data_IF_516454286678
#
_entry.id   IF_516454286678
#
_cell.length_a   1.000
_cell.length_b   1.000
_cell.length_c   1.000
_cell.angle_alpha   90.00
_cell.angle_beta   90.00
_cell.angle_gamma   90.00
#
_symmetry.space_group_name_H-M   'P 1'
#
loop_
_entity.id
_entity.type
_entity.pdbx_description
1 polymer ?
#
# COMPACT_ATOMS: atom_id res chain seq x y z
N UNK A 1 7.49 18.22 -23.39
CA UNK A 1 8.08 19.48 -22.51
C UNK A 1 8.72 18.72 -21.59
N UNK A 2 9.76 18.87 -21.43
CA UNK A 2 10.70 18.52 -19.95
C UNK A 2 11.20 19.45 -19.56
N UNK A 3 10.54 19.07 -17.91
CA UNK A 3 11.05 19.83 -16.80
C UNK A 3 12.74 19.07 -16.00
N UNK A 4 13.61 19.58 -16.68
CA UNK A 4 14.75 19.08 -15.95
C UNK A 4 14.99 19.60 -14.57
N UNK A 5 14.58 20.38 -14.39
CA UNK A 5 14.49 21.33 -13.22
C UNK A 5 13.15 21.35 -11.89
N UNK A 6 13.12 20.78 -10.62
CA UNK A 6 12.84 20.98 -9.61
C UNK A 6 12.26 22.34 -9.67
N UNK A 7 10.95 22.70 -9.14
CA UNK A 7 10.69 23.97 -8.48
C UNK A 7 11.32 24.06 -7.26
N UNK A 8 11.95 25.50 -7.26
CA UNK A 8 12.90 25.54 -5.95
C UNK A 8 14.46 25.06 -6.16
N UNK A 9 14.74 24.17 -7.29
CA UNK A 9 16.13 23.23 -7.13
C UNK A 9 16.17 22.64 -6.35
N UNK A 10 15.04 21.77 -5.43
CA UNK A 10 15.63 21.04 -3.91
C UNK A 10 15.53 19.72 -4.82
N UNK A 11 16.42 18.60 -4.58
CA UNK A 11 17.10 17.40 -4.34
C UNK A 11 15.72 16.46 -3.77
N UNK A 12 15.68 15.69 -4.99
CA UNK A 12 14.18 14.60 -4.70
C UNK A 12 14.92 13.67 -3.33
N UNK A 13 13.90 13.33 -2.51
CA UNK A 13 13.57 12.98 -1.45
C UNK A 13 14.76 11.60 -1.62
N UNK A 14 15.07 10.87 -0.23
CA UNK A 14 15.83 9.75 -0.10
C UNK A 14 14.45 8.97 0.04
N UNK A 15 14.46 7.92 -1.19
CA UNK A 15 13.76 6.94 -1.23
C UNK A 15 14.08 5.75 -0.95
N UNK A 16 13.90 4.79 -0.11
CA UNK A 16 14.09 4.02 0.63
C UNK A 16 13.13 2.44 0.30
N UNK A 17 13.32 1.35 -0.73
CA UNK A 17 12.96 0.20 -0.80
C UNK A 17 12.96 -0.55 0.79
N UNK A 18 11.91 -0.85 0.56
CA UNK A 18 11.59 -2.22 1.87
C UNK A 18 10.71 -3.88 1.28
N UNK A 19 11.61 -4.70 1.25
CA UNK A 19 11.10 -5.93 0.85
C UNK A 19 10.02 -6.47 2.00
N UNK A 20 8.78 -6.30 2.05
CA UNK A 20 7.64 -7.04 3.04
C UNK A 20 7.78 -8.11 3.31
N UNK A 21 8.82 -9.42 2.28
CA UNK A 21 9.20 -10.59 2.09
C UNK A 21 9.74 -11.34 3.81
N UNK A 22 10.81 -10.08 4.50
CA UNK A 22 11.73 -10.31 5.10
C UNK A 22 10.74 -9.56 6.29
N UNK A 23 10.43 -10.63 7.61
CA UNK A 23 10.04 -10.42 8.30
C UNK A 23 8.47 -10.16 9.12
N UNK A 24 7.64 -10.17 8.00
CA UNK A 24 6.45 -9.24 7.99
C UNK A 24 5.14 -10.24 8.15
N UNK A 25 5.42 -11.69 7.84
CA UNK A 25 4.67 -12.57 7.87
C UNK A 25 4.30 -13.29 9.31
N UNK A 26 3.51 -12.60 10.23
CA UNK A 26 2.98 -13.44 11.22
C UNK A 26 2.25 -14.69 11.32
N UNK A 27 2.23 -15.74 12.14
CA UNK A 27 0.86 -16.42 12.54
C UNK A 27 -0.21 -15.45 12.53
N UNK A 28 -0.55 -14.20 13.13
CA UNK A 28 -1.58 -13.35 13.25
C UNK A 28 -2.06 -12.81 11.94
N UNK A 29 -0.96 -12.74 10.76
CA UNK A 29 -1.24 -12.05 9.61
C UNK A 29 -0.04 -11.30 9.61
N UNK A 30 -0.27 -10.29 7.90
CA UNK A 30 0.65 -9.03 7.56
C UNK A 30 0.78 -8.14 8.10
N UNK A 31 1.58 -7.68 8.85
CA UNK A 31 2.19 -6.44 9.67
C UNK A 31 2.33 -5.27 8.59
N UNK A 32 1.32 -4.34 8.11
CA UNK A 32 1.46 -3.34 7.45
C UNK A 32 2.71 -2.12 7.62
N UNK A 33 3.28 -2.26 8.50
CA UNK A 33 4.14 -1.51 9.33
C UNK A 33 5.23 -2.25 9.07
N UNK A 34 6.24 -2.41 8.54
CA UNK A 34 7.56 -3.01 8.34
C UNK A 34 8.42 -2.45 9.64
N UNK A 35 9.37 -3.09 10.10
CA UNK A 35 10.17 -2.88 11.12
C UNK A 35 11.03 -1.55 10.38
N UNK A 36 11.92 -1.30 9.43
CA UNK A 36 12.27 0.18 9.45
C UNK A 36 11.33 0.74 8.78
N UNK A 37 9.79 0.98 8.64
CA UNK A 37 9.32 2.15 8.29
C UNK A 37 8.67 2.57 10.27
N UNK A 38 8.46 1.46 10.93
CA UNK A 38 8.06 1.53 12.72
C UNK A 38 9.21 2.70 13.13
N UNK A 39 10.24 2.15 12.84
CA UNK A 39 11.67 3.08 13.31
C UNK A 39 12.05 3.98 12.83
N UNK A 40 11.62 4.03 11.95
CA UNK A 40 12.12 6.10 11.19
C UNK A 40 10.87 6.52 12.01
N UNK A 41 9.15 6.18 12.34
CA UNK A 41 8.29 6.57 12.69
C UNK A 41 8.54 7.16 14.01
N UNK A 42 9.01 6.03 14.84
CA UNK A 42 9.45 6.75 16.03
C UNK A 42 10.31 7.97 16.24
N UNK A 43 11.42 8.13 15.19
CA UNK A 43 12.21 8.70 15.19
C UNK A 43 12.14 10.37 14.97
N UNK A 44 11.11 9.97 13.62
CA UNK A 44 9.93 11.28 13.35
C UNK A 44 8.85 12.22 14.46
N UNK A 45 8.45 10.91 15.39
CA UNK A 45 7.33 11.56 16.30
C UNK A 45 8.56 11.75 17.66
N UNK A 46 9.60 11.23 18.05
CA UNK A 46 10.48 11.89 18.43
C UNK A 46 11.16 13.38 18.53
N UNK A 47 11.40 13.58 17.17
CA UNK A 47 11.23 14.86 17.11
C UNK A 47 10.48 15.46 16.76
N UNK A 48 9.32 15.65 17.17
CA UNK A 48 8.02 15.77 16.46
C UNK A 48 7.27 16.77 15.62
N UNK A 49 7.92 15.77 14.82
CA UNK A 49 7.94 16.05 13.07
C UNK A 49 6.69 15.00 12.98
N UNK A 50 6.03 15.04 11.33
CA UNK A 50 5.05 14.45 11.20
C UNK A 50 5.35 13.62 10.21
N UNK A 51 4.53 12.91 9.86
CA UNK A 51 4.43 11.44 8.84
C UNK A 51 3.19 11.58 8.16
N UNK A 52 3.17 11.19 6.71
CA UNK A 52 2.47 11.03 6.09
C UNK A 52 2.34 9.67 5.69
N UNK A 53 1.15 8.55 5.99
CA UNK A 53 1.68 7.07 5.19
C UNK A 53 0.18 6.98 4.15
N UNK A 54 0.71 6.41 2.79
CA UNK A 54 -0.24 6.61 1.58
C UNK A 54 -0.67 4.90 1.73
N UNK A 55 -1.98 4.77 1.07
CA UNK A 55 -2.60 3.22 0.80
C UNK A 55 -2.99 3.63 -0.69
N UNK A 56 -2.52 3.10 -1.64
CA UNK A 56 -2.50 3.05 -3.00
C UNK A 56 -4.25 3.02 -3.57
N UNK A 57 -4.92 2.38 -2.52
CA UNK A 57 -6.23 2.14 -3.40
C UNK A 57 -7.56 2.37 -1.67
N UNK A 58 -8.69 2.90 -2.29
CA UNK A 58 -9.86 3.40 -1.81
C UNK A 58 -10.23 1.89 -1.07
N UNK A 59 -10.92 1.10 -0.55
CA UNK A 59 -11.21 -0.03 0.07
C UNK A 59 -10.70 -1.18 0.13
N UNK A 60 -11.06 -2.45 0.58
CA UNK A 60 -10.68 -4.08 1.25
C UNK A 60 -10.73 -4.99 0.05
N UNK A 61 -10.18 -4.36 -0.98
CA UNK A 61 -9.63 -5.53 -1.86
C UNK A 61 -8.86 -6.16 -1.47
N UNK A 62 -9.79 -7.10 -0.16
CA UNK A 62 -8.44 -8.11 -0.05
C UNK A 62 -8.38 -9.34 -1.12
N UNK A 63 -7.41 -9.48 -1.36
CA UNK A 63 -6.25 -10.26 -2.65
C UNK A 63 -5.96 -11.53 -1.86
N UNK A 64 -5.77 -12.86 -2.21
CA UNK A 64 -5.45 -13.71 -1.70
C UNK A 64 -3.83 -13.80 -2.69
N UNK A 65 -3.12 -14.12 -1.33
CA UNK A 65 -1.48 -13.57 -1.85
C UNK A 65 -0.74 -15.01 -0.80
N UNK A 66 0.00 -15.35 -1.34
CA UNK A 66 1.29 -16.27 -1.07
C UNK A 66 2.46 -15.35 -0.35
N UNK A 67 2.72 -15.21 0.72
CA UNK A 67 4.29 -14.13 0.74
C UNK A 67 5.42 -15.23 0.58
N UNK A 68 5.44 -16.56 0.77
CA UNK A 68 6.31 -17.60 0.31
C UNK A 68 6.77 -17.17 -1.05
N UNK A 69 5.78 -17.78 -1.73
CA UNK A 69 6.47 -17.81 -3.88
C UNK A 69 5.51 -16.61 -4.41
N UNK A 70 4.90 -15.58 -4.02
CA UNK A 70 4.55 -14.63 -4.81
C UNK A 70 3.35 -15.17 -5.44
N UNK A 71 2.16 -16.38 -5.16
CA UNK A 71 1.05 -16.63 -6.39
C UNK A 71 -0.16 -15.28 -5.71
N UNK A 72 -0.56 -15.11 -6.30
CA UNK A 72 -1.86 -15.04 -6.41
C UNK A 72 -2.73 -15.70 -6.54
N UNK A 73 -4.47 -15.57 -5.53
CA UNK A 73 -5.08 -16.88 -6.24
C UNK A 73 -5.82 -16.28 -7.57
N UNK A 74 -6.00 -16.65 -8.71
CA UNK A 74 -6.46 -15.97 -9.78
C UNK A 74 -7.82 -16.94 -10.41
N UNK A 75 -8.97 -15.87 -11.16
CA UNK A 75 -10.06 -16.45 -11.67
C UNK A 75 -9.89 -17.74 -12.71
N UNK A 76 -10.26 -18.81 -12.97
CA UNK A 76 -9.85 -20.08 -13.82
C UNK A 76 -10.62 -19.48 -15.38
N UNK A 77 -11.97 -18.43 -15.27
CA UNK A 77 -12.38 -18.06 -16.50
C UNK A 77 -11.80 -16.75 -17.14
N UNK A 78 -11.55 -15.96 -16.38
CA UNK A 78 -11.02 -14.83 -16.91
C UNK A 78 -9.38 -14.18 -16.08
N UNK A 79 -8.63 -15.33 -15.89
CA UNK A 79 -7.14 -14.91 -15.70
C UNK A 79 -7.27 -13.87 -14.79
N UNK A 80 -8.08 -12.87 -13.88
CA UNK A 80 -7.81 -12.17 -13.27
C UNK A 80 -7.95 -12.36 -11.39
N UNK A 81 -7.19 -11.73 -10.58
CA UNK A 81 -6.70 -12.30 -9.13
C UNK A 81 -8.29 -11.98 -9.07
N UNK A 82 -8.50 -12.79 -7.70
CA UNK A 82 -9.52 -12.99 -7.03
C UNK A 82 -9.87 -12.05 -5.58
N UNK A 83 -10.75 -11.41 -5.28
CA UNK A 83 -11.03 -10.28 -4.37
C UNK A 83 -11.65 -11.50 -3.35
N UNK A 84 -11.18 -11.61 -1.85
CA UNK A 84 -11.61 -12.57 -0.90
C UNK A 84 -12.27 -11.72 -0.38
N UNK A 85 -13.81 -12.33 0.24
CA UNK A 85 -15.27 -11.77 0.96
C UNK A 85 -15.05 -12.52 2.30
N UNK A 86 -14.73 -12.22 3.20
CA UNK A 86 -15.03 -12.47 4.38
C UNK A 86 -16.57 -13.60 4.47
N UNK A 87 -16.79 -14.43 5.40
CA UNK A 87 -18.10 -14.86 5.40
C UNK A 87 -18.52 -14.48 7.08
N UNK A 88 -20.13 -13.59 7.24
CA UNK A 88 -20.40 -13.38 8.46
C UNK A 88 -20.38 -15.05 8.92
N UNK A 89 -20.71 -16.25 8.09
CA UNK A 89 -20.95 -17.90 8.74
C UNK A 89 -20.06 -18.32 8.26
N UNK A 90 -18.95 -18.65 9.61
CA UNK A 90 -17.75 -19.96 8.86
C UNK A 90 -18.63 -21.12 9.51
N UNK A 91 -18.17 -21.55 7.98
CA UNK A 91 -18.46 -23.04 7.77
C UNK A 91 -18.00 -23.81 9.26
N UNK A 92 -19.06 -24.67 10.06
CA UNK A 92 -18.45 -25.50 10.70
C UNK A 92 -17.09 -26.66 10.60
N UNK A 93 -17.31 -27.24 9.33
CA UNK A 93 -16.07 -28.53 8.53
C UNK A 93 -15.28 -27.31 7.63
N UNK A 94 -14.22 -27.69 7.68
CA UNK A 94 -12.67 -27.26 6.27
C UNK A 94 -13.12 -27.93 5.27
N UNK A 95 -13.76 -27.68 3.99
CA UNK A 95 -13.63 -28.17 3.00
C UNK A 95 -12.66 -28.82 1.87
N UNK A 96 -12.45 -29.93 1.84
CA UNK A 96 -11.48 -30.34 1.09
C UNK A 96 -12.04 -30.31 -0.48
N UNK A 97 -10.56 -30.05 -1.36
CA UNK A 97 -11.25 -30.81 -2.81
C UNK A 97 -10.22 -30.76 -3.20
N UNK A 98 -9.67 -31.17 -4.75
CA UNK A 98 -8.33 -31.75 -5.34
C UNK A 98 -6.92 -30.36 -4.57
N UNK A 99 -7.33 -29.31 -4.64
CA UNK A 99 -6.82 -28.12 -4.18
C UNK A 99 -6.19 -28.66 -2.41
N UNK A 100 -6.81 -29.48 -2.36
CA UNK A 100 -6.44 -29.68 -0.31
C UNK A 100 -7.31 -29.25 0.40
N UNK A 101 -7.24 -28.93 1.88
CA UNK A 101 -7.97 -28.31 2.88
C UNK A 101 -8.56 -26.55 2.74
N UNK A 102 -9.35 -25.75 2.35
CA UNK A 102 -9.47 -24.76 2.29
C UNK A 102 -10.25 -23.87 3.49
N UNK A 103 -9.89 -23.22 3.97
CA UNK A 103 -10.64 -22.03 4.78
C UNK A 103 -11.74 -21.76 4.80
N UNK A 104 -12.62 -21.68 6.31
CA UNK A 104 -14.05 -21.99 6.49
C UNK A 104 -14.76 -20.85 6.59
N UNK A 105 -13.79 -19.38 6.66
CA UNK A 105 -14.50 -17.84 7.07
C UNK A 105 -14.70 -16.93 5.90
N UNK A 106 -14.96 -17.92 4.62
CA UNK A 106 -14.81 -16.94 3.27
C UNK A 106 -14.66 -17.53 1.98
N UNK A 107 -14.38 -16.59 0.62
CA UNK A 107 -14.89 -17.21 -0.52
C UNK A 107 -14.27 -16.24 -1.75
N UNK A 108 -13.62 -16.49 -2.31
CA UNK A 108 -12.90 -15.65 -3.29
C UNK A 108 -13.45 -15.63 -4.81
N UNK A 109 -13.83 -13.78 -4.81
CA UNK A 109 -15.00 -13.73 -5.83
C UNK A 109 -14.05 -13.24 -6.96
N UNK A 110 -14.58 -13.19 -8.25
CA UNK A 110 -14.36 -12.80 -9.88
C UNK A 110 -15.33 -11.49 -9.40
N UNK A 111 -14.76 -10.40 -10.00
CA UNK A 111 -15.80 -9.14 -10.38
C UNK A 111 -16.20 -8.96 -11.71
N UNK A 112 -15.22 -9.87 -12.22
CA UNK A 112 -15.54 -9.19 -14.15
C UNK A 112 -16.32 -11.00 -14.30
N UNK A 113 -16.54 -11.90 -13.96
CA UNK A 113 -17.53 -13.01 -14.27
C UNK A 113 -18.21 -13.54 -13.17
N UNK A 114 -18.45 -13.04 -11.58
CA UNK A 114 -18.87 -13.36 -10.12
C UNK A 114 -18.64 -14.74 -9.80
N UNK A 115 -17.76 -15.64 -10.69
CA UNK A 115 -17.39 -16.66 -10.33
C UNK A 115 -16.60 -16.48 -8.76
N UNK A 116 -17.14 -17.76 -8.11
CA UNK A 116 -16.76 -17.81 -6.57
C UNK A 116 -15.76 -18.85 -6.63
N UNK A 117 -14.68 -18.88 -5.89
CA UNK A 117 -14.10 -20.43 -5.34
C UNK A 117 -13.83 -20.14 -3.90
N UNK A 118 -13.38 -21.51 -3.41
CA UNK A 118 -13.10 -22.13 -2.29
C UNK A 118 -11.55 -21.02 -2.16
N UNK A 119 -11.03 -20.63 -1.05
CA UNK A 119 -9.41 -20.23 -0.72
C UNK A 119 -8.87 -21.43 -0.21
N UNK A 120 -7.53 -21.96 -0.98
CA UNK A 120 -6.74 -23.27 -0.28
C UNK A 120 -6.04 -22.68 1.07
N UNK A 121 -6.04 -23.56 1.88
CA UNK A 121 -5.18 -22.97 3.43
C UNK A 121 -3.83 -22.68 2.91
N UNK A 122 -3.25 -23.54 2.30
CA UNK A 122 -1.84 -23.90 1.33
C UNK A 122 -1.44 -23.48 0.13
N UNK A 123 -1.03 -22.70 0.07
CA UNK A 123 -0.59 -22.07 -1.49
C UNK A 123 -0.21 -23.40 -2.59
N UNK A 124 -0.72 -23.92 -3.84
CA UNK A 124 -0.68 -25.08 -4.47
C UNK A 124 0.53 -25.19 -5.00
N UNK A 125 1.25 -24.19 -5.09
CA UNK A 125 2.62 -24.19 -5.99
C UNK A 125 4.00 -24.37 -4.64
N UNK A 126 3.72 -23.99 -3.93
CA UNK A 126 4.67 -23.62 -2.89
C UNK A 126 4.53 -24.52 -1.26
N UNK A 127 2.91 -24.93 -1.06
CA UNK A 127 2.49 -25.12 0.25
C UNK A 127 2.71 -24.23 1.35
N UNK A 128 3.13 -23.17 1.32
CA UNK A 128 3.42 -21.99 2.27
C UNK A 128 1.93 -21.40 2.57
N UNK A 129 2.21 -20.78 3.43
CA UNK A 129 0.15 -20.24 3.66
C UNK A 129 0.00 -19.05 2.73
N UNK A 130 -1.68 -19.13 2.68
CA UNK A 130 -2.04 -17.68 2.14
C UNK A 130 -2.49 -16.77 3.02
N UNK A 131 -2.11 -15.18 2.74
CA UNK A 131 -2.61 -14.21 3.21
C UNK A 131 -3.51 -13.31 2.24
N UNK A 132 -4.50 -12.69 3.51
CA UNK A 132 -5.56 -11.75 3.03
C UNK A 132 -4.96 -10.49 3.18
N UNK A 133 -4.41 -10.14 2.03
CA UNK A 133 -3.95 -8.67 1.26
C UNK A 133 -5.31 -7.57 1.54
N UNK A 134 -5.61 -7.12 2.46
CA UNK A 134 -6.93 -5.86 2.88
C UNK A 134 -6.14 -4.77 3.53
N UNK A 135 -5.18 -4.33 2.57
CA UNK A 135 -4.65 -2.39 3.23
C UNK A 135 -6.06 -1.67 3.22
N UNK A 136 -6.64 -1.48 4.11
CA UNK A 136 -7.73 -0.68 4.59
C UNK A 136 -7.02 0.63 5.32
N UNK A 137 -7.53 1.79 4.86
CA UNK A 137 -6.68 2.91 6.04
C UNK A 137 -7.45 2.49 7.66
N UNK A 138 -8.75 1.88 7.73
CA UNK A 138 -9.15 1.46 9.04
C UNK A 138 -8.10 0.61 9.50
N UNK A 139 -7.70 -0.30 8.89
CA UNK A 139 -6.30 -1.33 9.47
C UNK A 139 -5.10 -1.07 9.69
N UNK A 140 -4.99 0.01 9.27
CA UNK A 140 -3.37 1.01 9.49
C UNK A 140 -4.00 1.92 10.34
N UNK A 141 -4.63 2.34 10.70
CA UNK A 141 -5.28 3.22 11.88
C UNK A 141 -4.88 2.35 13.11
N UNK A 142 -5.75 1.28 12.82
CA UNK A 142 -5.58 0.05 14.44
C UNK A 142 -4.49 -0.43 14.56
N UNK A 143 -3.26 -0.67 13.32
CA UNK A 143 -1.88 -1.01 13.35
C UNK A 143 -1.43 0.10 14.45
N UNK A 144 -1.47 1.44 13.82
CA UNK A 144 -0.88 2.78 14.14
C UNK A 144 -1.51 3.09 15.57
N UNK A 145 -2.32 2.75 16.43
CA UNK A 145 -3.09 2.74 17.87
C UNK A 145 -2.44 1.99 18.41
N UNK A 146 -2.17 0.69 17.91
CA UNK A 146 -1.16 -0.25 18.39
C UNK A 146 0.23 -0.13 18.75
N UNK A 147 1.05 0.70 17.83
CA UNK A 147 2.39 0.86 17.64
C UNK A 147 3.01 1.57 18.13
N UNK A 148 1.89 2.92 18.23
CA UNK A 148 2.47 4.43 18.21
C UNK A 148 0.50 5.17 19.61
N UNK A 149 0.73 4.57 20.41
CA UNK A 149 -0.64 4.72 21.42
C UNK A 149 -0.24 6.13 21.42
N UNK A 150 0.32 6.83 21.83
CA UNK A 150 0.97 8.63 22.20
C UNK A 150 0.67 9.42 21.04
N UNK A 151 0.64 8.87 19.54
CA UNK A 151 0.38 9.48 18.52
C UNK A 151 -0.69 9.91 17.70
N UNK A 152 -0.90 11.31 17.84
CA UNK A 152 -2.50 11.94 17.31
C UNK A 152 -2.60 11.38 15.68
N UNK A 153 -3.42 10.08 15.55
CA UNK A 153 -3.46 10.09 14.23
C UNK A 153 -4.40 10.50 13.56
N UNK A 154 -4.71 10.36 12.61
CA UNK A 154 -6.04 10.71 11.85
C UNK A 154 -5.79 10.48 10.26
N UNK A 155 -7.01 9.61 9.84
CA UNK A 155 -7.33 8.72 8.48
C UNK A 155 -8.26 10.15 7.75
N UNK A 156 -7.54 10.12 6.46
CA UNK A 156 -8.82 11.01 5.27
C UNK A 156 -8.93 9.52 4.32
N UNK A 157 -9.83 9.54 4.40
CA UNK A 157 -11.41 8.74 3.52
C UNK A 157 -11.66 9.70 2.57
N UNK A 158 -11.48 9.77 1.04
CA UNK A 158 -12.09 10.78 0.37
C UNK A 158 -13.26 10.61 -0.31
N UNK A 159 -14.11 9.79 -0.48
CA UNK A 159 -15.57 9.63 -0.42
C UNK A 159 -16.55 9.63 0.54
N UNK A 160 -15.86 9.93 1.87
CA UNK A 160 -17.07 9.97 2.76
C UNK A 160 -16.75 11.35 3.97
N UNK A 161 -15.84 12.09 3.70
CA UNK A 161 -15.30 13.80 4.44
C UNK A 161 -16.05 14.51 3.67
N UNK A 162 -17.01 15.17 3.96
CA UNK A 162 -17.51 16.70 3.69
C UNK A 162 -16.31 17.81 3.90
N UNK A 163 -16.08 18.10 2.97
CA UNK A 163 -15.23 19.19 2.39
C UNK A 163 -14.69 20.33 3.57
N UNK A 164 -15.84 20.83 4.09
CA UNK A 164 -15.28 21.58 5.79
C UNK A 164 -14.35 20.81 6.33
N UNK A 165 -14.91 19.15 6.89
CA UNK A 165 -13.80 18.79 7.57
C UNK A 165 -12.71 18.27 7.14
N UNK A 166 -12.46 18.15 5.85
CA UNK A 166 -10.97 17.85 4.99
C UNK A 166 -10.36 19.04 5.14
N UNK A 167 -10.97 20.29 5.05
CA UNK A 167 -10.07 21.26 5.24
C UNK A 167 -9.75 21.55 6.39
N UNK A 168 -10.25 21.52 7.58
CA UNK A 168 -10.39 21.53 9.31
C UNK A 168 -8.92 20.27 9.17
N UNK A 169 -8.88 19.09 8.94
CA UNK A 169 -7.83 18.36 9.19
C UNK A 169 -6.74 18.61 8.85
N UNK A 170 -6.94 19.24 7.19
CA UNK A 170 -5.78 19.96 6.72
C UNK A 170 -4.81 20.58 7.73
N UNK A 171 -5.67 21.82 8.00
CA UNK A 171 -5.28 22.78 8.98
C UNK A 171 -4.84 22.35 10.17
N UNK A 172 -5.65 21.36 11.25
CA UNK A 172 -4.92 20.96 12.28
C UNK A 172 -3.59 20.26 12.19
N UNK A 173 -3.45 19.36 10.89
CA UNK A 173 -2.05 18.80 10.63
C UNK A 173 -1.12 19.89 10.26
N UNK A 174 -1.40 20.82 9.38
CA UNK A 174 -0.56 21.88 9.21
C UNK A 174 -0.04 22.94 10.71
N UNK A 175 -1.05 22.50 11.98
CA UNK A 175 -0.47 23.03 12.71
C UNK A 175 0.40 22.58 14.01
N UNK A 176 0.35 21.43 13.30
CA UNK A 176 1.11 20.45 14.35
C UNK A 176 -0.13 19.79 15.42
N UNK A 177 -1.35 19.70 15.44
CA UNK A 177 -1.89 18.96 15.97
C UNK A 177 -2.69 17.37 15.84
N UNK A 178 -1.99 16.97 14.75
CA UNK A 178 -2.28 15.85 14.21
C UNK A 178 -0.52 15.17 14.01
N UNK A 179 -0.18 13.86 14.51
CA UNK A 179 1.24 14.08 14.65
C UNK A 179 1.51 12.82 13.11
N UNK A 180 0.16 12.04 12.33
CA UNK A 180 0.11 10.72 11.77
C UNK A 180 -1.09 11.16 10.58
N UNK A 181 -0.55 11.53 8.97
CA UNK A 181 -1.99 11.50 8.41
C UNK A 181 -1.92 10.10 7.22
N UNK A 182 -2.69 9.10 7.96
CA UNK A 182 -2.79 8.19 6.88
C UNK A 182 -4.13 8.01 6.09
N UNK A 183 -4.18 7.40 5.10
CA UNK A 183 -4.86 8.25 3.82
C UNK A 183 -4.57 7.44 2.27
N UNK A 184 -5.33 7.64 1.43
CA UNK A 184 -5.62 7.51 0.67
C UNK A 184 -4.25 8.79 -0.58
N UNK A 185 -4.60 8.71 -2.04
CA UNK A 185 -3.68 9.06 -2.76
C UNK A 185 -4.60 10.90 -2.86
N UNK A 186 -5.88 11.46 -2.57
CA UNK A 186 -5.73 12.86 -1.56
C UNK A 186 -4.76 13.23 -1.28
N UNK A 187 -4.18 12.58 0.07
CA UNK A 187 -3.13 13.60 0.67
C UNK A 187 -2.14 13.76 -0.27
N UNK A 188 -1.97 13.07 -1.87
CA UNK A 188 -0.54 13.68 -2.27
C UNK A 188 -1.19 14.60 -3.50
N UNK A 189 -2.51 15.39 -3.33
CA UNK A 189 -2.79 16.46 -4.22
C UNK A 189 -2.57 17.94 -3.47
N UNK A 190 -1.97 19.04 -4.21
CA UNK A 190 -1.79 20.20 -3.76
C UNK A 190 -1.43 20.62 -2.53
N UNK A 191 -1.10 19.92 -1.61
CA UNK A 191 -0.45 20.12 -0.26
C UNK A 191 0.79 20.39 0.49
N UNK A 192 1.64 21.54 0.80
CA UNK A 192 2.58 20.92 1.39
C UNK A 192 2.55 21.50 2.76
N UNK A 193 3.26 20.30 3.68
CA UNK A 193 3.14 20.84 4.76
C UNK A 193 5.44 20.66 5.17
N UNK A 194 5.59 22.00 5.96
CA UNK A 194 6.86 22.25 5.80
C UNK A 194 7.66 21.10 6.77
N UNK A 195 6.41 20.50 8.17
CA UNK A 195 6.97 19.55 8.92
C UNK A 195 6.86 17.66 8.94
N UNK A 196 6.39 17.88 7.77
CA UNK A 196 6.66 16.29 7.16
C UNK A 196 7.86 15.25 6.92
N UNK A 197 8.85 15.04 7.44
CA UNK A 197 9.69 14.42 7.17
C UNK A 197 9.91 12.77 6.82
N UNK A 198 8.80 12.36 6.67
CA UNK A 198 8.72 11.07 6.69
C UNK A 198 7.50 10.52 5.94
N UNK A 199 7.58 10.13 4.29
CA UNK A 199 6.40 9.57 3.58
C UNK A 199 6.57 8.06 3.61
N UNK A 200 5.51 7.50 4.35
CA UNK A 200 5.47 5.51 3.88
C UNK A 200 4.25 5.52 3.04
N UNK A 201 4.88 4.57 1.64
CA UNK A 201 3.79 4.08 0.87
C UNK A 201 3.55 2.90 1.57
N UNK A 202 2.29 2.36 2.23
CA UNK A 202 2.18 1.22 2.93
C UNK A 202 2.58 -0.18 2.06
N UNK A 203 1.84 -0.09 1.04
CA UNK A 203 1.90 -1.27 -0.63
C UNK A 203 2.33 -0.06 -1.54
N UNK A 204 3.23 -0.42 -2.25
CA UNK A 204 3.42 -0.71 -3.63
C UNK A 204 2.68 -1.53 -4.87
N UNK A 205 2.08 -2.81 -3.99
CA UNK A 205 1.70 -3.74 -4.99
C UNK A 205 0.26 -3.61 -5.69
N UNK A 206 -0.53 -3.28 -4.66
CA UNK A 206 -1.71 -2.78 -5.00
C UNK A 206 -2.30 -2.95 -6.01
N UNK A 207 -1.65 -1.68 -7.00
CA UNK A 207 -2.22 -1.46 -8.27
C UNK A 207 -1.75 -2.63 -9.11
N UNK A 208 -0.68 -3.32 -9.01
CA UNK A 208 -0.39 -4.50 -9.97
C UNK A 208 -0.50 -5.92 -9.88
N UNK A 209 -1.79 -5.85 -9.22
CA UNK A 209 -2.71 -7.22 -8.41
C UNK A 209 -3.86 -7.02 -9.07
N UNK A 210 -4.28 -5.73 -9.43
CA UNK A 210 -5.45 -5.40 -10.13
C UNK A 210 -5.57 -5.55 -11.90
N UNK A 211 -6.43 -6.41 -12.30
CA UNK A 211 -6.79 -6.53 -13.74
C UNK A 211 -6.91 -5.16 -14.47
N UNK A 212 -5.51 -4.20 -14.70
CA UNK A 212 -5.83 -3.11 -15.42
C UNK A 212 -4.61 -3.15 -16.22
N UNK A 213 -4.93 -3.12 -17.49
CA UNK A 213 -3.98 -3.11 -18.00
C UNK A 213 -2.48 -1.59 -17.95
N UNK A 214 -2.98 -0.81 -16.96
CA UNK A 214 -2.35 0.54 -16.44
C UNK A 214 -1.53 0.30 -14.88
N UNK A 215 -1.49 -1.32 -14.47
CA UNK A 215 -1.27 -1.21 -13.47
C UNK A 215 0.02 -1.09 -12.98
N UNK A 216 1.04 -0.92 -13.38
CA UNK A 216 2.39 -0.90 -14.15
C UNK A 216 2.63 0.98 -13.98
N UNK A 217 1.86 1.82 -14.79
CA UNK A 217 1.68 3.12 -15.20
C UNK A 217 1.43 3.77 -13.66
N UNK A 218 0.34 3.44 -13.23
CA UNK A 218 -0.92 3.50 -11.73
C UNK A 218 0.62 3.18 -10.53
N UNK A 219 1.10 2.43 -10.90
CA UNK A 219 2.53 1.97 -9.63
C UNK A 219 3.24 3.24 -9.45
N UNK A 220 3.52 3.31 -10.70
CA UNK A 220 5.18 4.02 -11.08
C UNK A 220 4.65 5.44 -10.70
N UNK A 221 3.07 5.92 -11.29
CA UNK A 221 3.09 7.58 -10.91
C UNK A 221 2.29 7.76 -9.54
N UNK A 222 1.90 6.51 -8.50
CA UNK A 222 1.56 6.42 -7.13
C UNK A 222 3.37 6.71 -6.77
N UNK A 223 4.31 6.07 -6.79
CA UNK A 223 5.58 6.33 -6.26
C UNK A 223 6.58 7.77 -6.60
N UNK A 224 6.28 7.91 -7.95
CA UNK A 224 6.75 9.58 -8.14
C UNK A 224 6.30 10.63 -7.74
N UNK A 225 4.92 10.12 -7.42
CA UNK A 225 3.98 11.51 -7.34
C UNK A 225 4.06 11.66 -5.43
N UNK A 226 4.39 10.80 -4.87
CA UNK A 226 4.66 10.70 -3.75
C UNK A 226 6.15 11.73 -3.07
N UNK A 227 7.32 10.95 -3.65
CA UNK A 227 8.96 11.10 -3.89
C UNK A 227 8.78 13.07 -4.21
N UNK A 228 7.93 13.52 -4.97
CA UNK A 228 7.77 14.39 -5.78
C UNK A 228 7.03 15.51 -4.66
N UNK A 229 6.43 14.98 -3.82
CA UNK A 229 5.88 15.81 -2.31
C UNK A 229 6.48 16.06 -1.66
N UNK A 230 7.40 14.99 -1.05
CA UNK A 230 8.48 14.90 0.61
C UNK A 230 9.83 15.35 0.54
N UNK A 231 9.71 16.02 -0.97
CA UNK A 231 11.14 16.94 -1.16
C UNK A 231 10.56 18.27 -1.35
N UNK A 232 9.45 18.80 -1.18
CA UNK A 232 9.63 20.29 -1.21
C UNK A 232 9.60 21.27 0.22
N UNK A 233 9.79 20.17 1.66
CA UNK A 233 10.01 21.03 2.54
C UNK A 233 11.80 21.44 2.39
N UNK A 234 11.69 22.64 3.37
CA UNK A 234 13.43 22.84 3.68
C UNK A 234 14.19 21.59 4.45
N UNK A 235 13.21 20.77 5.18
CA UNK A 235 14.09 19.66 5.98
C UNK A 235 13.83 18.40 4.94
N UNK A 236 14.86 17.53 5.17
CA UNK A 236 15.20 16.35 4.15
C UNK A 236 14.36 15.57 4.25
N UNK A 237 13.01 15.18 3.79
CA UNK A 237 12.11 13.86 4.09
C UNK A 237 12.82 13.12 2.97
N UNK A 238 12.39 11.83 4.10
CA UNK A 238 12.66 10.29 3.59
C UNK A 238 11.17 9.60 3.15
N UNK A 239 11.35 8.83 2.28
CA UNK A 239 10.11 8.62 1.63
C UNK A 239 10.55 6.73 1.52
N UNK A 240 9.31 6.13 2.60
CA UNK A 240 9.47 4.13 2.27
C UNK A 240 8.86 3.81 1.50
N UNK A 241 9.19 2.72 0.50
CA UNK A 241 8.73 2.30 -0.17
C UNK A 241 8.04 1.09 -0.23
N UNK A 242 6.92 0.83 0.85
CA UNK A 242 7.06 -1.05 0.94
C UNK A 242 6.30 -2.12 0.02
N UNK A 243 7.01 -2.92 -0.09
CA UNK A 243 6.56 -4.01 -1.53
C UNK A 243 6.94 -5.48 -0.93
N UNK A 244 6.16 -6.32 -1.50
CA UNK A 244 6.30 -7.44 -1.83
C UNK A 244 6.57 -7.97 -2.77
N UNK A 245 6.81 -7.39 -4.35
CA UNK A 245 7.69 -7.13 -5.57
C UNK A 245 8.60 -6.72 -5.05
N UNK A 246 9.80 -6.63 -4.97
CA UNK A 246 10.93 -6.04 -4.70
C UNK A 246 11.66 -5.50 -6.38
N UNK A 247 11.34 -6.35 -6.49
CA UNK A 247 11.89 -6.62 -8.39
C UNK A 247 11.08 -6.32 -9.60
N UNK A 248 9.97 -5.60 -8.98
CA UNK A 248 9.27 -5.14 -10.03
C UNK A 248 9.95 -4.59 -10.71
N UNK A 249 9.84 -4.10 -12.10
CA UNK A 249 10.31 -3.12 -13.00
C UNK A 249 9.87 -1.83 -12.43
N UNK A 250 8.08 -1.97 -12.68
CA UNK A 250 7.77 -0.46 -11.91
C UNK A 250 8.02 0.29 -11.30
N UNK A 251 8.34 -0.16 -9.81
CA UNK A 251 7.94 0.09 -8.78
C UNK A 251 9.75 0.46 -8.76
N UNK A 252 10.85 0.02 -9.75
CA UNK A 252 12.44 -0.28 -9.39
C UNK A 252 12.79 1.59 -9.47
N UNK A 253 12.03 1.19 -11.23
CA UNK A 253 12.25 2.77 -12.14
C UNK A 253 11.37 3.73 -11.44
N UNK A 254 10.56 3.74 -10.35
CA UNK A 254 9.68 4.93 -9.82
C UNK A 254 10.87 5.11 -8.47
N UNK A 255 11.37 4.32 -7.56
CA UNK A 255 12.22 4.87 -6.77
C UNK A 255 13.52 5.19 -7.74
N UNK A 256 14.04 4.90 -8.25
CA UNK A 256 14.95 5.36 -9.43
C UNK A 256 14.59 6.98 -9.59
N UNK A 257 13.52 7.14 -10.26
CA UNK A 257 13.17 8.35 -10.16
C UNK A 257 13.49 8.62 -11.68
N UNK A 258 13.63 6.79 -12.59
CA UNK A 258 13.98 7.10 -14.05
C UNK A 258 12.39 6.41 -15.25
N UNK A 259 12.18 7.91 -15.22
CA UNK A 259 10.82 7.82 -16.10
C UNK A 259 11.23 7.17 -17.80
N UNK A 260 12.27 7.59 -17.90
CA UNK A 260 12.52 7.44 -19.28
C UNK A 260 12.66 5.39 -19.58
N UNK A 261 13.28 4.99 -18.73
CA UNK A 261 13.86 3.42 -18.71
C UNK A 261 12.35 2.92 -18.50
N UNK A 262 11.35 3.58 -17.52
CA UNK A 262 10.14 3.12 -17.27
C UNK A 262 9.45 3.21 -18.76
N UNK A 263 9.37 3.95 -19.02
CA UNK A 263 8.42 3.98 -20.77
C UNK A 263 8.82 3.33 -21.67
N UNK A 264 10.14 3.34 -21.63
CA UNK A 264 10.83 1.95 -22.08
C UNK A 264 10.39 0.67 -22.14
N UNK A 265 10.40 0.24 -21.11
CA UNK A 265 9.93 -1.30 -20.58
C UNK A 265 8.67 -1.30 -20.48
N UNK A 266 7.64 -0.39 -20.49
CA UNK A 266 6.08 -0.35 -20.93
C UNK A 266 5.98 -0.52 -22.25
N UNK A 267 6.61 0.61 -22.91
CA UNK A 267 6.24 -0.14 -24.06
C UNK A 267 6.78 -1.23 -25.04
N UNK A 268 7.22 -2.53 -24.13
CA UNK A 268 7.46 -3.75 -24.90
C UNK A 268 6.36 -4.59 -24.18
N UNK A 269 5.68 -4.10 -23.32
CA UNK A 269 4.53 -4.73 -23.22
C UNK A 269 2.81 -4.46 -23.66
N UNK A 270 3.16 -3.65 -24.66
CA UNK A 270 1.69 -2.55 -25.20
C UNK A 270 1.88 -3.30 -26.49
#
# INVERSE_FOLDING_TARGET
MRLPKRVMGLPMPKMKLVDLRQGQVTQKGINLISGPLAERLHETLAKKEQAILLLNRRGYSNFVFCPSCKHTLHCRNCDVTLTFHKSKVSRRERMRTVTGKHINYGYAVCHYCLAQTLVPEKCPLCGGGFAMIGLGSQRLEEELAKKFPLARVSRIDSDSMASRDYYRLLRDFGEGRIDILAGTQMLAKGLHFPNVTLVGIISADTSLYLPDFRANERTFQLISQVAGRAGRSVKKGVVFVQTFLPNQPAIQFAVGGDFEGFVKEELKHR
#
